data_IF_260445838215
#
_entry.id   IF_260445838215
#
_cell.length_a   1.000
_cell.length_b   1.000
_cell.length_c   1.000
_cell.angle_alpha   90.00
_cell.angle_beta   90.00
_cell.angle_gamma   90.00
#
_symmetry.space_group_name_H-M   'P 1'
#
loop_
_entity.id
_entity.type
_entity.pdbx_description
1 polymer ?
#
# COMPACT_ATOMS: atom_id res chain seq x y z
N UNK A 1 -1.64 15.50 50.72
CA UNK A 1 -3.09 15.35 49.31
C UNK A 1 -3.32 13.63 49.88
N UNK A 2 -4.50 13.39 50.66
CA UNK A 2 -4.71 12.60 51.36
C UNK A 2 -6.23 11.97 49.96
N UNK A 3 -5.64 10.57 49.37
CA UNK A 3 -6.79 9.90 48.76
C UNK A 3 -7.46 9.22 49.34
N UNK A 4 -9.09 9.35 48.89
CA UNK A 4 -10.14 8.46 49.57
C UNK A 4 -9.69 6.87 48.66
N UNK A 5 -9.90 5.99 49.34
CA UNK A 5 -10.29 4.70 48.64
C UNK A 5 -11.55 4.12 49.10
N UNK A 6 -13.04 4.53 48.64
CA UNK A 6 -13.73 3.53 48.87
C UNK A 6 -13.57 2.60 48.47
N UNK A 7 -13.84 1.52 49.68
CA UNK A 7 -14.31 -0.02 49.44
C UNK A 7 -16.16 -0.29 49.40
N UNK A 8 -16.30 -0.72 48.69
CA UNK A 8 -17.96 -1.68 48.76
C UNK A 8 -17.93 -2.70 49.79
N UNK A 9 -18.78 -2.23 50.52
CA UNK A 9 -19.19 -3.72 51.74
C UNK A 9 -21.04 -4.30 51.29
N UNK A 10 -20.63 -5.34 50.89
CA UNK A 10 -22.55 -6.07 50.47
C UNK A 10 -22.65 -7.23 51.39
N UNK A 11 -23.53 -7.22 52.63
CA UNK A 11 -23.60 -8.08 53.30
C UNK A 11 -22.52 -8.41 54.98
N UNK A 12 -21.67 -7.22 54.73
CA UNK A 12 -20.08 -7.40 55.27
C UNK A 12 -19.44 -7.70 55.34
N UNK A 13 -19.41 -8.48 53.82
CA UNK A 13 -17.78 -8.85 52.89
C UNK A 13 -17.22 -7.75 52.32
N UNK A 14 -15.99 -7.77 51.95
CA UNK A 14 -15.52 -6.90 51.60
C UNK A 14 -15.49 -7.70 49.92
N UNK A 15 -16.10 -6.75 48.65
CA UNK A 15 -16.21 -6.98 47.55
C UNK A 15 -15.30 -6.17 46.95
N UNK A 16 -14.37 -6.65 46.23
CA UNK A 16 -12.84 -6.55 45.79
C UNK A 16 -13.25 -4.82 44.72
N UNK A 17 -12.33 -3.86 45.37
CA UNK A 17 -11.97 -3.02 44.72
C UNK A 17 -11.60 -3.21 43.57
N UNK A 18 -12.52 -3.46 42.26
CA UNK A 18 -12.35 -3.01 40.96
C UNK A 18 -11.87 -1.67 40.94
N UNK A 19 -10.37 -1.59 40.49
CA UNK A 19 -9.45 0.10 40.39
C UNK A 19 -10.73 0.47 39.50
N UNK A 20 -11.36 1.54 39.54
CA UNK A 20 -12.33 2.01 38.77
C UNK A 20 -12.03 2.72 37.49
N UNK A 21 -10.49 2.31 37.26
CA UNK A 21 -10.04 3.09 35.86
C UNK A 21 -9.99 2.38 35.50
N UNK A 22 -10.67 1.31 34.76
CA UNK A 22 -10.93 0.71 33.53
C UNK A 22 -12.14 -0.71 33.51
N UNK A 23 -12.86 -0.66 34.26
CA UNK A 23 -13.31 -1.77 34.57
C UNK A 23 -14.75 -1.46 34.58
N UNK A 24 -15.81 -2.08 33.44
CA UNK A 24 -17.41 -1.86 33.31
C UNK A 24 -17.76 -3.17 33.66
N UNK A 25 -18.64 -3.44 34.31
CA UNK A 25 -19.26 -4.46 34.59
C UNK A 25 -20.00 -5.23 33.52
N UNK A 26 -19.10 -6.46 33.20
CA UNK A 26 -19.89 -7.08 31.76
C UNK A 26 -19.17 -6.87 30.65
N UNK A 27 -18.02 -6.07 30.94
CA UNK A 27 -17.13 -6.22 29.98
C UNK A 27 -15.79 -6.91 29.94
N UNK A 28 -15.25 -8.24 29.33
CA UNK A 28 -14.32 -8.68 29.32
C UNK A 28 -13.37 -7.62 28.67
N UNK A 29 -12.05 -7.48 29.34
CA UNK A 29 -10.88 -6.44 28.43
C UNK A 29 -11.09 -5.02 28.72
N UNK A 30 -10.04 -4.16 28.24
CA UNK A 30 -10.22 -2.83 28.39
C UNK A 30 -10.78 -1.97 27.96
N UNK A 31 -11.32 -0.91 27.88
CA UNK A 31 -11.81 -0.12 26.59
C UNK A 31 -10.41 1.40 26.00
N UNK A 32 -11.07 1.69 24.95
CA UNK A 32 -9.65 2.25 23.85
C UNK A 32 -11.07 3.65 24.43
N UNK A 33 -9.50 4.50 24.64
CA UNK A 33 -9.95 5.74 24.79
C UNK A 33 -10.48 6.65 23.93
N UNK A 34 -11.05 8.09 24.03
CA UNK A 34 -11.25 8.81 22.74
C UNK A 34 -9.98 9.44 22.26
N UNK A 35 -8.63 9.53 23.20
CA UNK A 35 -7.31 10.41 22.80
C UNK A 35 -6.34 9.97 23.50
N UNK A 36 -5.01 10.68 23.48
CA UNK A 36 -3.97 9.48 23.48
C UNK A 36 -3.43 8.58 22.66
N UNK A 37 -2.34 8.17 22.72
CA UNK A 37 -1.75 6.95 21.94
C UNK A 37 -1.82 5.39 22.99
N UNK A 38 -2.72 4.73 22.13
CA UNK A 38 -2.59 2.58 22.99
C UNK A 38 -2.76 2.03 21.28
N UNK A 39 -2.01 0.69 22.27
CA UNK A 39 -2.33 -0.33 20.81
C UNK A 39 -3.40 -1.06 21.51
N UNK A 40 -4.16 -1.23 20.44
CA UNK A 40 -5.62 -2.31 20.16
C UNK A 40 -5.23 -3.83 19.75
N UNK A 41 -5.41 -4.66 20.24
CA UNK A 41 -5.36 -6.00 19.75
C UNK A 41 -6.45 -6.98 19.38
N UNK A 42 -6.66 -7.40 18.44
CA UNK A 42 -7.47 -8.31 18.04
C UNK A 42 -8.48 -7.53 16.57
N UNK A 43 -9.48 -8.79 16.27
CA UNK A 43 -9.70 -8.15 15.15
C UNK A 43 -11.11 -7.25 15.11
N UNK A 44 -11.39 -6.08 14.76
CA UNK A 44 -12.25 -4.85 14.98
C UNK A 44 -13.15 -4.75 13.80
N UNK A 45 -14.47 -4.97 13.50
CA UNK A 45 -15.54 -4.82 12.52
C UNK A 45 -15.90 -3.23 12.98
N UNK A 46 -16.09 -2.36 11.73
CA UNK A 46 -16.65 -1.40 11.87
C UNK A 46 -17.94 -0.98 11.01
N UNK A 47 -19.19 -1.09 11.25
CA UNK A 47 -20.15 -0.92 10.36
C UNK A 47 -20.04 -0.06 9.87
N UNK A 48 -20.03 1.04 10.11
CA UNK A 48 -19.82 2.30 9.57
C UNK A 48 -18.69 2.78 8.70
N UNK A 49 -17.78 1.93 8.92
CA UNK A 49 -16.23 1.59 7.89
C UNK A 49 -15.53 2.47 8.83
N UNK A 50 -14.26 2.82 8.80
CA UNK A 50 -12.97 3.49 9.95
C UNK A 50 -13.11 4.99 8.99
N UNK A 51 -12.65 5.80 10.43
CA UNK A 51 -12.22 7.55 9.64
C UNK A 51 -11.02 7.59 9.84
N UNK A 52 -10.22 8.46 9.45
CA UNK A 52 -9.16 9.23 9.36
C UNK A 52 -9.17 10.68 9.03
N UNK A 53 -9.05 11.44 10.43
CA UNK A 53 -9.11 12.71 10.62
C UNK A 53 -11.06 13.12 9.93
N UNK A 54 -11.49 12.76 10.07
CA UNK A 54 -12.99 12.72 9.77
C UNK A 54 -13.34 12.14 7.99
N UNK A 55 -12.26 11.86 7.36
CA UNK A 55 -12.25 10.70 6.29
C UNK A 55 -12.37 9.44 5.84
N UNK A 56 -13.18 9.07 5.44
CA UNK A 56 -13.03 7.31 5.50
C UNK A 56 -11.61 6.70 4.75
N UNK A 57 -11.07 5.91 5.66
CA UNK A 57 -10.02 5.02 5.72
C UNK A 57 -10.82 3.63 4.96
N UNK A 58 -10.88 4.08 3.28
CA UNK A 58 -11.25 3.01 2.13
C UNK A 58 -9.45 1.98 2.35
N UNK A 59 -9.49 1.26 3.40
CA UNK A 59 -8.46 -0.12 2.98
C UNK A 59 -7.10 0.20 3.28
N UNK A 60 -5.87 0.14 4.49
CA UNK A 60 -4.62 0.00 4.83
C UNK A 60 -3.73 0.60 4.06
N UNK A 61 -2.48 0.27 4.61
CA UNK A 61 -1.61 0.46 3.55
C UNK A 61 -0.47 -0.58 3.46
N UNK A 62 0.13 -1.37 2.45
CA UNK A 62 1.31 -1.93 2.13
C UNK A 62 2.15 -1.56 1.19
N UNK A 63 3.62 -1.76 1.45
CA UNK A 63 4.15 -1.87 0.34
C UNK A 63 5.10 -3.27 0.29
N UNK A 64 5.37 -3.25 -1.49
CA UNK A 64 6.03 -4.67 -1.99
C UNK A 64 7.14 -4.39 -2.86
N UNK A 65 8.18 -4.72 -2.40
CA UNK A 65 9.44 -4.51 -3.22
C UNK A 65 9.35 -5.17 -4.53
N UNK A 66 9.77 -4.70 -5.77
CA UNK A 66 10.02 -5.08 -7.05
C UNK A 66 11.27 -5.57 -7.09
N UNK A 67 11.19 -6.58 -7.14
CA UNK A 67 12.07 -8.03 -7.53
C UNK A 67 12.30 -8.40 -8.96
N UNK A 68 13.33 -9.18 -9.06
CA UNK A 68 14.15 -9.47 -10.39
C UNK A 68 12.78 -10.84 -11.50
N UNK A 69 12.01 -11.25 -10.20
CA UNK A 69 11.05 -12.21 -10.69
C UNK A 69 10.01 -11.45 -10.68
N UNK A 70 9.78 -10.10 -11.33
CA UNK A 70 8.68 -9.29 -11.35
C UNK A 70 8.58 -8.81 -12.93
N UNK A 71 10.02 -8.96 -13.95
CA UNK A 71 10.02 -9.23 -14.52
C UNK A 71 9.68 -9.81 -16.01
N UNK A 72 9.09 -9.19 -16.88
CA UNK A 72 8.45 -9.69 -18.37
C UNK A 72 9.68 -10.05 -18.57
N UNK A 73 10.58 -9.02 -19.59
CA UNK A 73 11.81 -9.47 -20.27
C UNK A 73 12.77 -9.34 -19.86
N UNK A 74 12.57 -11.14 -19.42
CA UNK A 74 13.38 -11.58 -18.62
C UNK A 74 15.13 -11.64 -18.97
N UNK A 75 15.35 -11.68 -20.33
CA UNK A 75 16.15 -11.56 -21.44
C UNK A 75 17.36 -9.89 -21.52
N UNK A 76 16.08 -9.15 -21.94
CA UNK A 76 16.82 -8.09 -22.25
C UNK A 76 16.90 -6.96 -20.78
N UNK A 77 15.88 -6.95 -20.03
CA UNK A 77 16.03 -5.92 -18.55
C UNK A 77 16.98 -6.97 -17.63
N UNK A 78 17.87 -6.12 -17.68
CA UNK A 78 18.77 -7.18 -16.58
C UNK A 78 18.93 -6.55 -14.99
N UNK A 79 18.00 -5.99 -14.72
CA UNK A 79 17.99 -5.20 -13.32
C UNK A 79 17.19 -4.61 -13.27
N UNK A 80 16.00 -5.02 -11.73
CA UNK A 80 14.99 -4.09 -11.64
C UNK A 80 15.07 -3.77 -9.76
N UNK A 81 14.70 -2.37 -9.43
CA UNK A 81 15.23 -2.20 -7.95
C UNK A 81 13.80 -1.03 -7.82
N UNK A 82 13.15 -1.50 -6.72
CA UNK A 82 11.54 -0.32 -6.59
C UNK A 82 10.66 -1.27 -5.92
N UNK A 83 9.40 -0.29 -5.61
CA UNK A 83 8.73 -0.21 -5.24
C UNK A 83 6.96 -0.32 -5.19
N UNK A 84 5.93 -1.00 -4.95
CA UNK A 84 4.65 -0.72 -5.19
C UNK A 84 4.15 -0.32 -3.90
N UNK A 85 3.27 0.32 -3.60
CA UNK A 85 2.84 0.87 -2.31
C UNK A 85 1.27 0.98 -2.62
N UNK A 86 0.54 0.57 -2.03
CA UNK A 86 -1.62 0.48 -2.30
C UNK A 86 -1.76 0.76 -0.78
N UNK A 87 -2.62 2.13 -1.20
CA UNK A 87 -3.17 2.74 -0.10
C UNK A 87 -4.55 2.65 -0.40
N UNK A 88 -6.18 1.90 -0.17
CA UNK A 88 -6.91 1.72 -0.54
C UNK A 88 -7.19 1.22 -1.87
N UNK A 89 -7.85 1.71 -2.86
CA UNK A 89 -7.91 1.63 -4.22
C UNK A 89 -6.96 2.31 -5.16
N UNK A 90 -5.54 2.82 -4.23
CA UNK A 90 -4.97 3.25 -5.05
C UNK A 90 -3.32 2.69 -4.94
N UNK A 91 -2.84 2.68 -6.41
CA UNK A 91 -1.25 1.96 -6.14
C UNK A 91 -0.50 3.07 -6.76
N UNK A 92 0.47 3.38 -5.91
CA UNK A 92 1.75 4.17 -6.38
C UNK A 92 3.23 2.92 -6.79
N UNK A 93 3.52 3.69 -7.55
CA UNK A 93 4.91 2.92 -8.33
C UNK A 93 6.47 3.67 -8.20
N UNK A 94 7.47 3.54 -7.87
CA UNK A 94 8.41 4.02 -8.16
C UNK A 94 9.26 2.97 -8.53
N UNK A 95 10.26 2.66 -9.35
CA UNK A 95 11.42 1.32 -9.73
C UNK A 95 12.34 2.39 -11.00
N UNK A 96 13.48 1.79 -10.45
CA UNK A 96 14.32 1.50 -11.66
C UNK A 96 14.29 0.15 -12.04
N UNK A 97 14.83 0.26 -13.68
CA UNK A 97 14.91 -1.14 -14.17
C UNK A 97 16.90 -0.82 -15.46
N UNK A 98 17.46 -1.51 -15.58
CA UNK A 98 18.51 -1.48 -16.36
C UNK A 98 18.01 -2.21 -17.72
N UNK A 99 18.20 -1.94 -18.85
CA UNK A 99 17.99 -2.29 -20.43
C UNK A 99 19.19 -1.57 -21.42
N UNK A 100 20.01 -2.51 -21.99
CA UNK A 100 21.29 -1.82 -23.20
C UNK A 100 20.41 -2.29 -24.18
N UNK A 101 20.12 -3.61 -24.71
CA UNK A 101 19.49 -3.70 -25.78
C UNK A 101 17.89 -3.79 -26.05
N UNK A 102 17.69 -2.55 -27.29
CA UNK A 102 16.30 -1.94 -26.87
C UNK A 102 15.79 -2.68 -28.54
N UNK A 103 14.25 -2.61 -28.51
CA UNK A 103 13.76 -3.13 -30.00
C UNK A 103 13.56 -1.66 -30.72
N UNK A 104 13.68 -2.23 -32.02
CA UNK A 104 13.94 -1.50 -33.48
C UNK A 104 12.63 -0.99 -33.21
N UNK A 105 12.75 0.64 -34.09
CA UNK A 105 11.57 1.65 -34.11
C UNK A 105 11.27 2.13 -33.25
N UNK A 106 9.80 2.00 -32.79
CA UNK A 106 9.02 3.29 -32.26
C UNK A 106 8.47 1.39 -31.03
N UNK A 107 8.52 0.46 -30.99
CA UNK A 107 8.41 -0.64 -30.07
C UNK A 107 8.57 -0.42 -28.81
N UNK A 108 8.32 -0.50 -27.79
CA UNK A 108 8.55 -0.44 -25.89
C UNK A 108 9.03 -2.06 -25.93
N UNK A 109 9.16 -1.81 -24.60
CA UNK A 109 9.53 -3.38 -24.04
C UNK A 109 9.06 -3.45 -22.36
N UNK A 110 8.61 -4.82 -22.42
CA UNK A 110 7.97 -5.38 -21.36
C UNK A 110 8.71 -5.57 -19.94
N UNK A 111 8.64 -4.61 -19.12
CA UNK A 111 9.68 -4.58 -18.23
C UNK A 111 9.04 -4.69 -16.89
N UNK A 112 8.10 -4.97 -16.44
CA UNK A 112 7.03 -5.45 -14.99
C UNK A 112 6.49 -5.94 -15.28
N UNK A 113 5.35 -7.51 -14.56
CA UNK A 113 4.42 -7.76 -14.92
C UNK A 113 3.95 -6.93 -13.33
N UNK A 114 2.76 -6.29 -13.14
CA UNK A 114 2.28 -6.14 -11.80
C UNK A 114 1.45 -7.01 -10.83
N UNK A 115 2.08 -7.32 -9.77
CA UNK A 115 1.62 -8.82 -9.02
C UNK A 115 -0.25 -8.55 -8.79
N UNK A 116 -0.12 -9.53 -8.29
CA UNK A 116 -1.88 -9.66 -8.10
C UNK A 116 -2.02 -8.70 -6.78
N UNK A 117 -3.32 -8.42 -7.03
CA UNK A 117 -3.42 -7.17 -5.35
C UNK A 117 -3.03 -5.98 -5.75
N UNK A 118 -2.30 -5.41 -6.92
CA UNK A 118 -1.82 -4.02 -7.53
C UNK A 118 -2.12 -4.02 -8.87
N UNK A 119 -3.00 -5.01 -9.74
CA UNK A 119 -3.34 -4.50 -10.82
C UNK A 119 -4.01 -3.51 -10.83
N UNK A 120 -3.24 -2.59 -12.38
CA UNK A 120 -4.70 -1.69 -12.26
C UNK A 120 -5.70 -1.98 -13.12
N UNK A 121 -6.95 -1.35 -13.31
CA UNK A 121 -8.59 -1.66 -14.08
C UNK A 121 -8.06 -1.99 -15.48
N UNK A 122 -9.00 -2.97 -16.24
CA UNK A 122 -8.60 -2.86 -17.56
C UNK A 122 -9.50 -2.34 -17.88
N UNK A 123 -10.20 -1.12 -17.64
CA UNK A 123 -10.70 0.03 -18.22
C UNK A 123 -9.78 0.89 -18.94
N UNK A 124 -10.59 2.35 -19.47
CA UNK A 124 -10.09 3.01 -20.38
C UNK A 124 -9.69 3.84 -19.78
N UNK A 125 -8.08 5.03 -20.11
CA UNK A 125 -7.49 4.69 -21.44
C UNK A 125 -6.97 3.18 -21.47
N UNK A 126 -6.69 2.69 -22.72
CA UNK A 126 -6.01 1.48 -22.82
C UNK A 126 -4.63 1.45 -22.44
N UNK A 127 -4.36 2.51 -22.07
CA UNK A 127 -2.82 2.64 -22.02
C UNK A 127 -2.86 3.80 -19.96
N UNK A 128 -2.43 3.70 -19.16
CA UNK A 128 -2.07 4.62 -18.34
C UNK A 128 -0.54 5.54 -18.37
N UNK A 129 -0.97 6.73 -18.75
CA UNK A 129 0.78 6.98 -18.61
C UNK A 129 1.66 7.07 -17.21
N UNK A 130 2.81 6.56 -17.29
CA UNK A 130 3.59 6.90 -16.39
C UNK A 130 4.98 8.03 -16.51
N UNK A 131 5.10 8.46 -15.79
CA UNK A 131 6.80 9.34 -15.88
C UNK A 131 8.07 8.41 -15.49
N UNK A 132 8.60 8.56 -16.91
CA UNK A 132 10.08 7.92 -17.11
C UNK A 132 11.03 9.48 -16.93
N UNK A 133 12.24 9.27 -16.49
CA UNK A 133 13.04 9.81 -16.20
C UNK A 133 14.33 9.16 -16.36
N UNK A 134 15.66 9.98 -16.59
CA UNK A 134 17.19 9.40 -16.63
C UNK A 134 18.20 10.40 -16.46
N UNK A 135 19.22 10.14 -16.20
CA UNK A 135 20.03 11.14 -15.96
C UNK A 135 21.03 10.81 -16.99
N UNK A 136 20.62 11.03 -18.46
CA UNK A 136 21.14 10.56 -19.75
C UNK A 136 20.14 10.95 -20.72
N UNK A 137 20.86 10.65 -22.24
CA UNK A 137 20.32 11.03 -23.49
C UNK A 137 18.95 9.85 -23.39
N UNK A 138 18.18 10.84 -23.74
CA UNK A 138 16.82 9.76 -23.88
C UNK A 138 16.60 10.03 -25.45
N UNK A 139 15.58 9.02 -26.11
CA UNK A 139 15.07 8.60 -27.51
C UNK A 139 13.88 9.42 -27.37
N UNK A 140 13.94 10.36 -28.51
CA UNK A 140 12.41 11.32 -28.53
C UNK A 140 11.15 10.95 -28.69
N UNK A 141 11.22 9.74 -28.77
CA UNK A 141 9.85 8.98 -28.47
C UNK A 141 9.66 8.10 -27.28
N UNK A 142 10.76 9.01 -26.26
CA UNK A 142 10.70 7.99 -24.91
C UNK A 142 9.13 8.43 -24.33
N UNK A 143 8.91 6.95 -23.72
CA UNK A 143 7.57 7.10 -22.88
C UNK A 143 7.39 5.67 -21.67
N UNK A 144 6.83 5.90 -20.81
CA UNK A 144 6.28 4.89 -19.94
C UNK A 144 4.66 4.73 -19.70
N UNK A 145 4.29 3.89 -19.59
CA UNK A 145 2.56 3.09 -19.49
C UNK A 145 2.57 2.35 -18.79
N UNK A 146 1.80 1.55 -18.03
CA UNK A 146 0.78 0.32 -17.74
C UNK A 146 -0.29 0.33 -18.70
N UNK A 147 -0.26 -0.89 -18.91
CA UNK A 147 -1.18 -1.23 -20.10
C UNK A 147 -2.71 -2.23 -19.78
N UNK A 148 -3.57 -2.48 -19.83
CA UNK A 148 -4.65 -3.10 -19.43
C UNK A 148 -4.14 -4.35 -18.94
N UNK A 149 -3.49 -5.29 -19.37
CA UNK A 149 -2.61 -6.35 -18.75
C UNK A 149 -2.21 -6.24 -17.72
N UNK A 150 -1.68 -4.65 -17.02
CA UNK A 150 -1.05 -4.66 -15.86
C UNK A 150 0.39 -4.34 -16.07
N UNK A 151 1.12 -4.96 -17.60
CA UNK A 151 2.38 -4.76 -17.80
C UNK A 151 3.03 -3.11 -17.57
N UNK A 152 4.14 -3.00 -17.23
CA UNK A 152 4.74 -1.67 -17.51
C UNK A 152 5.41 -2.17 -18.75
N UNK A 153 5.23 -0.77 -19.39
CA UNK A 153 6.04 -0.70 -21.31
C UNK A 153 6.62 0.55 -20.65
N UNK A 154 7.92 0.46 -21.13
CA UNK A 154 8.91 1.51 -21.74
C UNK A 154 9.40 1.60 -22.85
N UNK A 155 9.61 2.92 -23.09
CA UNK A 155 10.90 2.88 -24.46
C UNK A 155 11.37 4.22 -23.66
N UNK A 156 12.80 3.09 -23.41
CA UNK A 156 13.58 4.64 -23.06
C UNK A 156 15.07 4.20 -23.99
N UNK A 157 16.25 5.05 -23.19
CA UNK A 157 17.93 4.38 -24.12
C UNK A 157 18.22 3.76 -23.12
N UNK A 158 19.92 3.21 -23.45
CA UNK A 158 20.52 2.04 -22.78
C UNK A 158 20.88 2.45 -21.94
N UNK A 159 20.80 1.47 -20.53
CA UNK A 159 21.19 1.28 -19.29
C UNK A 159 20.17 1.77 -18.26
N UNK A 160 20.17 2.29 -17.00
CA UNK A 160 19.32 3.04 -16.32
C UNK A 160 18.40 3.78 -16.79
N UNK A 161 17.03 3.65 -16.02
CA UNK A 161 15.88 4.22 -16.23
C UNK A 161 14.98 3.97 -14.88
N UNK A 162 14.62 5.26 -14.79
CA UNK A 162 13.58 5.53 -13.74
C UNK A 162 11.88 5.61 -14.28
N UNK A 163 11.60 4.79 -13.43
CA UNK A 163 9.39 5.08 -13.78
C UNK A 163 8.85 5.31 -13.04
N UNK A 164 7.96 6.42 -12.53
CA UNK A 164 7.38 6.26 -11.64
C UNK A 164 5.24 6.65 -12.10
N UNK A 165 4.91 6.33 -10.96
CA UNK A 165 3.08 6.77 -11.27
C UNK A 165 1.93 6.16 -10.47
N UNK A 166 0.72 5.91 -10.51
CA UNK A 166 -0.49 5.86 -9.92
C UNK A 166 -1.31 5.66 -10.80
N UNK A 167 -1.76 4.44 -9.97
CA UNK A 167 -3.48 3.84 -10.60
C UNK A 167 -4.34 3.68 -9.78
N UNK A 168 -5.76 3.56 -10.08
CA UNK A 168 -6.82 2.82 -9.46
C UNK A 168 -6.39 1.42 -10.01
N UNK A 169 -6.72 0.49 -8.59
CA UNK A 169 -6.51 -0.65 -8.37
C UNK A 169 -8.26 -0.94 -8.10
N UNK A 170 -9.06 -2.12 -8.77
CA UNK A 170 -9.98 -3.12 -8.94
C UNK A 170 -9.97 -4.73 -7.59
N UNK A 171 -8.26 -4.93 -7.97
CA UNK A 171 -7.50 -6.04 -7.53
C UNK A 171 -8.56 -6.21 -5.85
N UNK A 172 -8.90 -7.69 -5.94
CA UNK A 172 -8.77 -7.82 -3.93
C UNK A 172 -7.10 -7.43 -3.19
N UNK A 173 -6.95 -7.06 -2.46
CA UNK A 173 -6.27 -6.97 -1.29
C UNK A 173 -4.94 -7.70 -1.04
N UNK A 174 -4.10 -7.77 -1.47
CA UNK A 174 -3.08 -8.68 -1.12
C UNK A 174 -3.00 -9.16 -0.09
N UNK A 175 -3.54 -10.58 -0.03
CA UNK A 175 -3.40 -11.47 1.52
C UNK A 175 -1.91 -12.03 1.90
#
# INVERSE_FOLDING_TARGET
MTIDIIQLKEQGKFKYTKTHVDAIDGVEGSLVKATGNETIKGVKNFQEGLLYKGLTVQAGMIERAITLADRSDTTNVTDVNGKLIRIGNIVFLTFNFKCDTWPSGTETRWIINIPKGYKRDQGYPAQTALSLVRNANQPADARAFIDQNSVIQVKSGNGSSYVSGMWVTQDAWPV
#
